data_IF_529316873621
#
_entry.id   IF_529316873621
#
_cell.length_a   1.000
_cell.length_b   1.000
_cell.length_c   1.000
_cell.angle_alpha   90.00
_cell.angle_beta   90.00
_cell.angle_gamma   90.00
#
_symmetry.space_group_name_H-M   'P 1'
#
loop_
_entity.id
_entity.type
_entity.pdbx_description
1 polymer ?
#
# COMPACT_ATOMS: atom_id res chain seq x y z
N UNK A 1 -8.30 -10.09 4.48
CA UNK A 1 -9.09 -10.07 2.53
C UNK A 1 -8.17 -8.40 2.90
N UNK A 2 -7.41 -8.38 1.95
CA UNK A 2 -7.35 -6.79 1.47
C UNK A 2 -7.11 -6.04 -0.13
N UNK A 3 -7.46 -5.16 -0.34
CA UNK A 3 -7.61 -4.90 -1.52
C UNK A 3 -6.60 -3.33 -1.80
N UNK A 4 -5.99 -3.38 -3.05
CA UNK A 4 -4.94 -2.37 -3.21
C UNK A 4 -6.06 -2.00 -4.71
N UNK A 5 -6.31 -0.01 -4.59
CA UNK A 5 -7.18 0.45 -5.49
C UNK A 5 -5.51 1.26 -6.44
N UNK A 6 -4.94 0.69 -7.00
CA UNK A 6 -3.52 1.43 -7.86
C UNK A 6 -4.17 2.08 -8.85
N UNK A 7 -2.90 2.94 -9.37
CA UNK A 7 -2.98 3.44 -10.67
C UNK A 7 -3.40 2.55 -12.24
N UNK A 8 -2.47 1.87 -11.89
CA UNK A 8 -2.31 0.76 -13.12
C UNK A 8 -2.78 -0.58 -13.13
N UNK A 9 -3.28 -0.82 -11.41
CA UNK A 9 -4.10 -2.63 -11.10
C UNK A 9 -4.96 -1.89 -9.92
N UNK A 10 -6.09 -2.61 -9.88
CA UNK A 10 -6.61 -3.19 -9.02
C UNK A 10 -6.14 -4.60 -8.94
N UNK A 11 -5.96 -5.17 -7.27
CA UNK A 11 -5.70 -6.40 -6.83
C UNK A 11 -6.52 -6.38 -5.25
N UNK A 12 -6.82 -7.74 -5.13
CA UNK A 12 -7.72 -8.14 -4.47
C UNK A 12 -6.57 -9.68 -3.75
N UNK A 13 -6.65 -9.89 -2.37
CA UNK A 13 -5.73 -10.86 -1.70
C UNK A 13 -6.63 -11.69 -1.02
N UNK A 14 -6.78 -12.81 -0.49
CA UNK A 14 -7.11 -13.52 0.53
C UNK A 14 -6.00 -14.36 0.90
N UNK A 15 -5.72 -14.16 2.53
CA UNK A 15 -5.05 -15.05 3.52
C UNK A 15 -5.18 -15.52 4.41
N UNK A 16 -4.79 -16.42 5.32
CA UNK A 16 -5.27 -17.07 6.53
C UNK A 16 -3.56 -16.89 7.44
N UNK A 17 -3.51 -15.96 8.22
CA UNK A 17 -2.49 -15.90 9.30
C UNK A 17 -1.93 -17.37 9.93
N UNK A 18 -1.12 -18.22 9.74
CA UNK A 18 -1.12 -19.66 9.71
C UNK A 18 -0.43 -19.41 11.56
N UNK A 19 0.74 -18.40 11.23
CA UNK A 19 1.52 -18.54 13.23
C UNK A 19 0.76 -16.40 13.28
N UNK A 20 1.96 -16.40 13.93
CA UNK A 20 1.40 -14.59 14.41
C UNK A 20 2.69 -13.77 13.32
N UNK A 21 3.37 -14.87 12.38
CA UNK A 21 4.23 -14.36 11.63
C UNK A 21 4.14 -14.75 10.27
N UNK A 22 3.69 -15.34 10.09
CA UNK A 22 2.82 -16.19 8.56
C UNK A 22 1.79 -16.19 7.76
N UNK A 23 1.70 -15.57 6.55
CA UNK A 23 0.60 -15.73 5.76
C UNK A 23 0.49 -16.79 4.80
N UNK A 24 -0.56 -17.80 5.16
CA UNK A 24 -1.00 -18.54 3.73
C UNK A 24 -1.98 -17.47 3.14
N UNK A 25 -1.09 -17.50 1.48
CA UNK A 25 -2.37 -16.89 0.94
C UNK A 25 -2.83 -18.18 -0.02
N UNK A 26 -4.37 -17.77 0.23
CA UNK A 26 -5.75 -18.58 -0.45
C UNK A 26 -5.75 -18.30 -1.65
N UNK A 27 -5.89 -16.76 -2.37
CA UNK A 27 -5.76 -16.45 -3.98
C UNK A 27 -5.91 -15.30 -3.56
N UNK A 28 -4.90 -14.33 -4.96
CA UNK A 28 -5.10 -13.43 -5.75
C UNK A 28 -5.68 -13.15 -6.76
N UNK A 29 -6.05 -11.52 -7.36
CA UNK A 29 -7.11 -11.72 -8.21
C UNK A 29 -6.53 -10.11 -8.11
N UNK A 30 -5.98 -9.94 -10.04
CA UNK A 30 -5.82 -8.44 -10.67
C UNK A 30 -6.56 -8.23 -11.46
N UNK A 31 -6.49 -7.23 -12.19
CA UNK A 31 -6.77 -6.78 -13.50
C UNK A 31 -6.75 -5.23 -13.24
N UNK A 32 -5.78 -4.50 -14.60
CA UNK A 32 -5.66 -3.08 -14.66
C UNK A 32 -7.02 -2.25 -14.27
N UNK A 33 -6.14 -1.33 -13.83
CA UNK A 33 -6.78 -0.37 -13.41
C UNK A 33 -7.64 0.45 -14.70
N UNK A 34 -9.25 0.25 -14.79
CA UNK A 34 -10.18 1.42 -15.77
C UNK A 34 -9.56 2.35 -16.12
N UNK A 35 -9.22 3.08 -17.34
CA UNK A 35 -9.05 4.51 -17.94
C UNK A 35 -9.06 5.64 -16.61
N UNK A 36 -8.37 6.11 -16.50
CA UNK A 36 -8.49 7.93 -15.33
C UNK A 36 -9.28 7.65 -14.59
N UNK A 37 -9.67 6.13 -13.73
CA UNK A 37 -10.56 6.03 -12.85
C UNK A 37 -9.93 5.90 -11.37
N UNK A 38 -8.07 6.01 -11.63
CA UNK A 38 -7.61 6.19 -10.30
C UNK A 38 -6.03 6.56 -10.80
N UNK A 39 -6.04 8.43 -10.30
CA UNK A 39 -5.19 9.37 -10.49
C UNK A 39 -4.11 9.36 -8.69
N UNK A 40 -3.10 9.62 -9.09
CA UNK A 40 -2.20 9.68 -8.23
C UNK A 40 -2.55 9.10 -6.67
N UNK A 41 -2.91 7.90 -6.84
CA UNK A 41 -3.65 7.42 -5.36
C UNK A 41 -4.86 7.33 -5.34
N UNK A 42 -5.86 8.36 -5.83
CA UNK A 42 -6.90 9.01 -5.64
C UNK A 42 -8.11 8.35 -6.57
N UNK A 43 -9.08 7.90 -6.10
CA UNK A 43 -10.30 7.41 -6.89
C UNK A 43 -10.97 8.30 -7.22
N UNK A 44 -10.73 8.75 -8.63
CA UNK A 44 -11.15 9.46 -9.52
C UNK A 44 -13.13 9.47 -10.58
N UNK A 45 -12.62 8.04 -10.74
CA UNK A 45 -14.49 7.18 -10.91
C UNK A 45 -14.90 6.48 -10.28
N UNK A 46 -15.47 6.90 -9.13
CA UNK A 46 -15.74 5.71 -8.11
C UNK A 46 -17.08 4.40 -8.88
N UNK A 47 -17.74 4.79 -9.70
CA UNK A 47 -18.74 3.73 -10.30
C UNK A 47 -17.73 2.62 -11.10
N UNK A 48 -16.81 2.86 -11.58
CA UNK A 48 -15.91 2.20 -12.68
C UNK A 48 -15.17 1.41 -11.62
N UNK A 49 -14.26 1.94 -10.44
CA UNK A 49 -13.75 1.36 -9.89
C UNK A 49 -14.41 0.45 -8.93
N UNK A 50 -15.74 0.43 -8.34
CA UNK A 50 -16.66 -0.35 -8.00
C UNK A 50 -16.70 -1.61 -8.44
N UNK A 51 -17.24 -1.38 -9.76
CA UNK A 51 -17.26 -2.61 -10.76
C UNK A 51 -16.52 -3.23 -11.00
N UNK A 52 -15.48 -3.12 -11.12
CA UNK A 52 -14.07 -3.57 -11.60
C UNK A 52 -13.73 -4.14 -10.10
N UNK A 53 -13.99 -3.85 -9.06
CA UNK A 53 -13.34 -4.50 -7.64
C UNK A 53 -14.60 -5.67 -7.13
N UNK A 54 -15.74 -5.31 -7.60
CA UNK A 54 -16.75 -5.99 -7.39
C UNK A 54 -16.51 -7.38 -8.01
N UNK A 55 -16.06 -7.02 -9.51
CA UNK A 55 -15.66 -8.69 -10.15
C UNK A 55 -14.70 -9.39 -9.81
N UNK A 56 -13.46 -8.57 -9.45
CA UNK A 56 -12.28 -9.02 -8.90
C UNK A 56 -12.82 -9.92 -7.34
N UNK A 57 -13.49 -9.20 -6.49
CA UNK A 57 -14.31 -9.86 -5.36
C UNK A 57 -14.65 -11.14 -5.55
N UNK A 58 -15.72 -11.54 -6.72
CA UNK A 58 -16.36 -12.00 -7.29
C UNK A 58 -15.72 -13.50 -7.49
N UNK A 59 -14.48 -13.15 -9.07
CA UNK A 59 -13.47 -14.27 -8.88
C UNK A 59 -13.51 -15.05 -7.63
N UNK A 60 -12.17 -14.01 -6.66
CA UNK A 60 -11.36 -14.31 -5.67
C UNK A 60 -12.85 -15.29 -5.15
N UNK A 61 -14.27 -14.96 -4.36
CA UNK A 61 -15.03 -15.79 -3.41
C UNK A 61 -15.40 -17.52 -4.18
N UNK A 62 -15.13 -17.04 -5.80
CA UNK A 62 -15.42 -18.70 -6.32
C UNK A 62 -14.43 -19.15 -6.48
N UNK A 63 -12.84 -18.51 -6.32
CA UNK A 63 -11.67 -19.59 -5.87
C UNK A 63 -11.56 -20.11 -4.28
N UNK A 64 -11.51 -19.58 -3.80
CA UNK A 64 -12.13 -19.53 -2.33
C UNK A 64 -13.55 -20.96 -1.88
N UNK A 65 -14.43 -20.50 -2.58
CA UNK A 65 -15.29 -21.86 -2.81
C UNK A 65 -16.62 -21.08 -2.57
N UNK A 66 -17.49 -22.24 -3.65
CA UNK A 66 -19.04 -21.85 -3.77
C UNK A 66 -19.95 -21.51 -2.25
N UNK A 67 -19.45 -21.34 -0.95
CA UNK A 67 -20.01 -21.28 0.07
C UNK A 67 -19.74 -20.14 0.99
N UNK A 68 -18.28 -19.59 0.36
CA UNK A 68 -17.72 -18.36 1.09
C UNK A 68 -18.04 -16.99 0.13
N UNK A 69 -18.32 -15.96 1.20
CA UNK A 69 -18.43 -14.56 0.81
C UNK A 69 -18.09 -14.19 2.15
N UNK A 70 -17.35 -13.23 0.78
CA UNK A 70 -16.07 -11.64 1.23
C UNK A 70 -17.43 -10.60 2.06
N UNK A 71 -17.59 -10.44 3.92
CA UNK A 71 -18.09 -9.95 3.67
C UNK A 71 -17.40 -8.03 4.43
N UNK A 72 -16.02 -7.93 4.52
CA UNK A 72 -15.12 -7.29 4.73
C UNK A 72 -14.03 -7.54 4.21
N UNK A 73 -13.18 -5.99 3.69
CA UNK A 73 -12.16 -5.93 3.10
C UNK A 73 -11.39 -4.80 3.89
N UNK A 74 -10.25 -5.30 3.54
CA UNK A 74 -8.93 -3.71 4.67
C UNK A 74 -8.37 -3.26 2.95
N UNK A 75 -8.39 -1.94 2.69
CA UNK A 75 -7.67 -0.99 1.73
C UNK A 75 -6.56 -0.52 2.51
N UNK A 76 -5.67 -0.52 1.57
CA UNK A 76 -4.05 -0.05 1.81
C UNK A 76 -4.50 1.35 1.09
N UNK A 77 -4.16 2.55 1.66
CA UNK A 77 -4.43 3.91 1.36
C UNK A 77 -2.75 4.56 1.11
N UNK A 78 -3.16 4.91 -0.24
CA UNK A 78 -1.45 5.36 -0.87
C UNK A 78 -1.90 6.24 -2.06
N UNK A 79 -2.22 7.62 -1.72
CA UNK A 79 -2.76 8.60 -2.38
C UNK A 79 -1.67 10.29 -2.07
N UNK A 80 -1.21 10.95 -2.98
CA UNK A 80 -0.19 11.84 -2.93
C UNK A 80 -0.16 12.91 -1.98
N UNK A 81 -1.69 12.95 -1.63
CA UNK A 81 -1.61 13.92 -0.23
C UNK A 81 -1.17 13.41 1.19
N UNK A 82 -1.19 11.56 1.04
CA UNK A 82 -0.72 11.07 2.04
C UNK A 82 0.76 11.34 2.96
N UNK A 83 1.18 11.80 3.52
CA UNK A 83 2.51 12.02 4.45
C UNK A 83 2.43 12.22 5.76
N UNK A 84 3.41 12.04 6.61
CA UNK A 84 3.59 13.11 7.96
C UNK A 84 4.12 14.30 8.01
N UNK A 85 3.41 15.30 8.71
CA UNK A 85 3.71 16.23 9.20
C UNK A 85 4.18 16.80 10.48
N UNK A 86 5.09 17.18 10.68
CA UNK A 86 6.21 17.43 11.97
C UNK A 86 5.24 18.58 12.78
N UNK A 87 5.02 18.30 14.64
CA UNK A 87 4.36 19.00 14.88
C UNK A 87 4.64 19.40 16.18
N UNK A 88 5.30 19.89 16.77
CA UNK A 88 6.26 20.66 17.97
C UNK A 88 4.74 21.27 19.05
N UNK A 89 4.48 20.42 20.40
CA UNK A 89 3.70 21.00 21.45
C UNK A 89 4.89 20.90 22.28
N UNK A 90 4.48 22.18 23.41
CA UNK A 90 5.80 22.76 24.58
C UNK A 90 4.62 22.59 25.62
N UNK A 91 5.10 21.96 26.96
CA UNK A 91 3.71 22.12 27.93
C UNK A 91 5.32 22.39 28.82
N UNK A 92 4.54 23.27 30.25
CA UNK A 92 5.92 23.43 31.25
C UNK A 92 5.54 23.05 31.92
N UNK A 93 6.74 22.32 32.97
CA UNK A 93 6.39 21.28 34.05
C UNK A 93 6.63 22.10 35.43
N UNK A 94 6.16 21.86 36.07
CA UNK A 94 6.34 22.80 37.51
C UNK A 94 7.40 21.63 37.99
N UNK A 95 8.09 21.78 39.32
CA UNK A 95 9.24 21.55 40.24
C UNK A 95 8.26 20.71 40.82
N UNK A 96 8.62 19.62 41.04
CA UNK A 96 8.26 18.50 41.84
C UNK A 96 6.70 17.56 40.97
N UNK A 97 6.90 18.38 39.40
CA UNK A 97 5.76 17.90 38.89
C UNK A 97 5.85 16.30 38.19
N UNK A 98 5.37 15.47 38.03
CA UNK A 98 5.63 14.18 37.22
C UNK A 98 4.86 14.30 36.11
N UNK A 99 5.40 14.52 34.87
CA UNK A 99 4.39 13.95 33.27
C UNK A 99 3.46 12.88 33.87
N UNK A 100 2.01 12.33 33.37
CA UNK A 100 1.46 11.22 33.58
C UNK A 100 1.33 11.15 32.14
N UNK A 101 0.66 9.87 31.58
CA UNK A 101 -0.40 9.13 30.49
C UNK A 101 -0.72 10.09 30.15
N UNK A 102 -1.83 11.17 31.05
CA UNK A 102 -2.48 11.82 30.36
C UNK A 102 -2.20 13.29 30.24
N UNK A 103 -1.18 13.83 30.56
CA UNK A 103 -0.91 14.96 30.06
C UNK A 103 -0.27 14.57 28.83
N UNK A 104 0.63 13.22 28.72
CA UNK A 104 1.10 12.85 27.25
C UNK A 104 -0.16 12.77 25.91
N UNK A 105 -0.83 12.42 26.70
CA UNK A 105 -2.11 12.37 25.59
C UNK A 105 -2.85 13.70 25.43
N UNK A 106 -2.81 14.64 26.24
CA UNK A 106 -3.35 16.05 25.96
C UNK A 106 -2.12 16.72 25.06
N UNK A 107 -1.23 16.74 24.86
CA UNK A 107 -0.23 17.25 24.45
C UNK A 107 -0.40 16.19 22.57
N UNK A 108 -0.82 15.19 22.63
CA UNK A 108 -0.86 14.38 21.31
C UNK A 108 -2.48 14.99 20.98
N UNK A 109 -3.06 15.47 21.28
CA UNK A 109 -4.28 15.88 20.99
C UNK A 109 -4.36 17.55 20.64
N UNK A 110 -3.50 17.89 21.12
CA UNK A 110 -3.26 19.35 20.76
C UNK A 110 -1.87 19.64 19.48
N UNK A 111 -1.23 18.21 19.00
CA UNK A 111 -0.69 18.15 17.94
C UNK A 111 -2.03 17.82 16.58
N UNK A 112 -2.95 16.94 17.28
CA UNK A 112 -4.03 16.61 16.25
C UNK A 112 -4.61 17.92 15.66
N UNK A 113 -4.68 19.14 16.51
CA UNK A 113 -5.56 20.30 16.20
C UNK A 113 -5.10 21.29 15.63
N UNK A 114 -2.86 21.09 15.75
CA UNK A 114 -2.78 21.99 14.55
C UNK A 114 -2.62 21.88 13.15
N UNK A 115 -3.64 20.78 13.11
CA UNK A 115 -3.49 20.19 11.30
C UNK A 115 -4.47 21.01 10.95
N UNK A 116 -4.80 21.99 9.40
CA UNK A 116 -5.67 22.31 8.90
C UNK A 116 -7.23 21.45 8.82
N UNK A 117 -8.12 21.90 8.85
CA UNK A 117 -9.96 21.18 8.85
C UNK A 117 -9.73 20.23 7.71
N UNK A 118 -9.15 20.71 6.90
CA UNK A 118 -9.46 19.93 5.32
C UNK A 118 -8.20 18.50 5.27
N UNK A 119 -7.47 18.16 6.74
CA UNK A 119 -6.32 17.17 6.37
C UNK A 119 -7.36 16.35 7.55
N UNK A 120 -7.68 14.76 7.12
CA UNK A 120 -7.56 13.46 8.33
C UNK A 120 -6.12 13.57 8.67
N UNK A 121 -6.28 13.20 10.18
CA UNK A 121 -5.61 12.62 11.03
C UNK A 121 -5.49 11.12 10.81
N UNK A 122 -4.73 10.46 10.58
CA UNK A 122 -4.60 9.09 10.52
C UNK A 122 -3.69 8.52 12.16
N UNK A 123 -3.16 8.83 11.88
CA UNK A 123 -2.13 8.16 13.76
C UNK A 123 -1.15 9.24 14.03
N UNK A 124 -0.84 9.84 14.99
CA UNK A 124 0.36 10.69 15.99
C UNK A 124 1.16 9.74 16.76
N UNK A 125 2.73 9.96 16.18
CA UNK A 125 3.78 9.33 16.77
C UNK A 125 4.43 10.01 17.41
N UNK A 126 4.97 10.13 18.85
CA UNK A 126 6.12 11.28 19.00
C UNK A 126 7.74 10.54 18.26
N UNK A 127 8.18 11.75 18.21
CA UNK A 127 9.85 10.94 17.30
C UNK A 127 11.04 11.90 18.59
N UNK A 128 10.66 12.87 19.33
CA UNK A 128 11.34 13.50 19.87
C UNK A 128 10.60 14.21 20.86
N UNK A 129 11.50 13.61 22.25
CA UNK A 129 11.19 14.46 23.45
C UNK A 129 12.14 15.81 24.15
N UNK A 130 12.03 16.88 24.57
CA UNK A 130 13.29 17.58 24.57
C UNK A 130 12.89 18.04 25.96
N UNK A 131 13.90 18.27 27.13
CA UNK A 131 13.60 19.18 28.26
C UNK A 131 14.45 20.09 28.43
N UNK A 132 13.74 21.51 28.47
CA UNK A 132 15.24 22.38 28.61
C UNK A 132 16.40 22.66 27.61
N UNK A 133 15.67 22.34 26.28
CA UNK A 133 16.73 22.06 25.17
C UNK A 133 17.90 21.12 25.33
N UNK A 134 17.47 19.99 25.80
CA UNK A 134 18.23 18.95 25.85
C UNK A 134 17.20 17.39 25.49
N UNK A 135 17.67 16.33 24.55
CA UNK A 135 17.02 15.31 24.02
C UNK A 135 16.86 14.44 25.37
N UNK A 136 15.77 13.89 25.57
CA UNK A 136 15.68 13.23 26.98
C UNK A 136 15.00 12.18 25.88
N UNK A 137 15.33 10.37 26.60
CA UNK A 137 14.59 9.51 26.40
C UNK A 137 13.48 8.89 26.76
N UNK A 138 13.34 9.51 27.60
CA UNK A 138 11.49 9.30 28.43
C UNK A 138 10.99 10.61 28.66
N UNK A 139 9.79 10.94 28.61
CA UNK A 139 8.83 12.17 29.18
C UNK A 139 8.61 12.23 30.74
N UNK A 140 8.62 10.93 31.25
CA UNK A 140 8.61 10.91 32.60
C UNK A 140 9.61 10.98 33.29
N UNK A 141 11.07 11.52 32.40
CA UNK A 141 12.03 11.21 33.33
C UNK A 141 11.97 13.33 33.87
N UNK A 142 11.08 13.88 33.26
CA UNK A 142 11.31 15.11 33.16
C UNK A 142 10.95 15.78 34.60
N UNK A 143 11.31 16.36 35.67
CA UNK A 143 10.93 17.22 37.03
C UNK A 143 10.93 18.35 37.10
N UNK A 144 10.47 19.35 36.38
CA UNK A 144 10.70 20.80 35.87
C UNK A 144 11.28 21.12 34.71
N UNK A 145 10.43 22.18 34.43
CA UNK A 145 11.05 23.39 33.37
C UNK A 145 10.25 23.41 32.43
N UNK A 146 10.45 22.54 30.77
CA UNK A 146 10.20 23.06 29.68
C UNK A 146 9.87 21.28 29.10
N UNK A 147 9.12 20.76 28.95
CA UNK A 147 8.86 19.53 27.74
C UNK A 147 8.79 20.14 26.43
N UNK A 148 9.38 19.86 25.48
CA UNK A 148 8.34 19.59 24.06
C UNK A 148 8.58 18.75 23.38
N UNK A 149 7.67 18.27 22.73
CA UNK A 149 7.04 16.77 22.14
C UNK A 149 6.89 17.22 20.66
N UNK A 150 8.13 16.64 19.75
CA UNK A 150 7.74 16.39 18.31
C UNK A 150 7.18 15.09 18.06
N UNK A 151 5.80 15.39 17.16
CA UNK A 151 5.15 14.24 16.86
C UNK A 151 4.88 14.00 15.13
N UNK A 152 5.44 12.81 14.90
CA UNK A 152 4.98 12.83 13.05
C UNK A 152 3.77 12.52 13.02
N UNK A 153 2.92 13.71 12.88
CA UNK A 153 1.10 13.42 12.59
C UNK A 153 0.77 12.99 10.92
N UNK A 154 0.63 11.57 10.74
CA UNK A 154 -0.02 10.76 9.80
C UNK A 154 -1.28 11.59 9.41
N UNK A 155 -1.27 12.01 8.04
CA UNK A 155 -3.02 12.72 8.01
C UNK A 155 -2.42 12.63 5.91
N UNK A 156 -3.57 13.37 5.41
CA UNK A 156 -4.44 13.37 4.06
C UNK A 156 -5.18 14.21 4.25
N UNK A 157 -5.76 13.72 2.88
CA UNK A 157 -6.40 15.26 2.31
C UNK A 157 -8.13 14.91 2.78
N UNK A 158 -8.91 14.85 3.93
CA UNK A 158 -10.28 14.59 3.89
C UNK A 158 -11.04 13.91 2.99
N UNK A 159 -11.01 14.53 2.10
CA UNK A 159 -11.92 14.30 0.60
C UNK A 159 -11.22 12.55 -0.43
N UNK A 160 -10.01 12.77 -0.28
CA UNK A 160 -9.06 11.22 -0.15
C UNK A 160 -9.99 9.74 0.09
N UNK A 161 -10.12 9.67 1.58
CA UNK A 161 -10.30 8.97 2.45
C UNK A 161 -11.87 9.06 2.51
N UNK A 162 -12.69 10.53 1.81
CA UNK A 162 -14.48 9.87 1.53
C UNK A 162 -14.43 9.40 0.51
N UNK A 163 -14.03 10.17 -0.51
CA UNK A 163 -14.08 9.25 -2.08
C UNK A 163 -13.84 7.80 -1.82
N UNK A 164 -12.60 7.11 -1.27
CA UNK A 164 -12.47 5.71 -0.94
C UNK A 164 -13.51 5.15 -0.03
N UNK A 165 -13.85 5.75 1.31
CA UNK A 165 -15.36 5.18 1.80
C UNK A 165 -16.30 4.99 1.17
N UNK A 166 -16.45 5.89 0.45
CA UNK A 166 -17.88 5.80 -0.69
C UNK A 166 -17.79 4.98 -1.54
N UNK A 167 -16.33 4.66 -2.40
CA UNK A 167 -16.32 3.60 -3.52
C UNK A 167 -16.46 2.44 -2.64
N UNK A 168 -16.32 2.25 -1.24
CA UNK A 168 -16.37 0.91 -0.76
C UNK A 168 -17.70 0.15 -0.10
N UNK A 169 -18.31 1.32 0.07
CA UNK A 169 -19.95 1.61 0.64
C UNK A 169 -20.64 1.01 -0.55
N UNK A 170 -20.12 1.10 -1.97
CA UNK A 170 -21.13 0.34 -2.84
C UNK A 170 -21.33 -0.76 -3.18
N UNK A 171 -20.00 -1.31 -2.45
CA UNK A 171 -19.66 -3.04 -2.87
C UNK A 171 -20.92 -3.57 -2.35
N UNK A 172 -22.15 -3.90 -2.96
CA UNK A 172 -22.92 -5.08 -2.98
C UNK A 172 -23.19 -5.94 -1.80
N UNK A 173 -22.00 -6.54 -1.32
CA UNK A 173 -21.43 -7.33 -0.27
C UNK A 173 -20.76 -7.06 0.71
N UNK A 174 -19.90 -6.65 0.56
CA UNK A 174 -18.82 -5.99 0.85
C UNK A 174 -18.25 -5.00 1.85
N UNK A 175 -18.10 -4.62 2.99
CA UNK A 175 -17.75 -3.10 3.64
C UNK A 175 -16.67 -3.23 3.80
N UNK A 176 -16.51 -2.10 4.27
CA UNK A 176 -14.61 -1.09 4.94
C UNK A 176 -14.33 -2.11 5.95
N UNK A 177 -13.52 -2.98 6.32
CA UNK A 177 -13.43 -3.01 7.65
C UNK A 177 -12.58 -2.03 8.36
N UNK A 178 -11.48 -1.89 7.40
CA UNK A 178 -10.69 -0.75 7.70
C UNK A 178 -9.76 -0.06 6.93
N UNK A 179 -9.08 0.86 6.44
CA UNK A 179 -8.44 1.42 5.42
C UNK A 179 -6.69 1.60 6.02
N UNK A 180 -5.93 1.22 6.25
CA UNK A 180 -4.30 1.25 6.60
C UNK A 180 -3.18 1.87 5.18
N UNK A 181 -2.31 2.70 6.18
CA UNK A 181 -1.42 3.67 5.75
C UNK A 181 -0.18 2.66 5.14
N UNK A 182 -0.37 2.73 3.62
CA UNK A 182 0.02 1.31 2.84
C UNK A 182 1.41 1.29 3.27
N UNK A 183 2.43 3.00 2.70
CA UNK A 183 3.74 3.18 3.08
C UNK A 183 4.14 2.57 3.66
N UNK A 184 3.39 2.93 5.42
CA UNK A 184 3.93 2.19 6.88
C UNK A 184 4.02 1.10 6.50
N UNK A 185 2.69 0.46 6.61
CA UNK A 185 2.55 -1.52 6.89
C UNK A 185 3.58 -2.13 5.48
N UNK A 186 3.82 -1.45 4.20
CA UNK A 186 4.60 -2.03 3.29
C UNK A 186 6.44 -1.88 3.87
N UNK A 187 6.54 -0.88 4.68
CA UNK A 187 7.59 -0.39 5.44
C UNK A 187 7.93 -1.36 6.54
N UNK A 188 6.83 -1.43 7.48
CA UNK A 188 7.34 -2.51 8.52
C UNK A 188 7.72 -3.85 7.71
N UNK A 189 6.63 -4.48 6.85
CA UNK A 189 6.97 -5.89 6.22
C UNK A 189 8.45 -6.02 5.50
N UNK A 190 8.71 -4.91 4.99
CA UNK A 190 10.35 -5.06 3.89
C UNK A 190 11.42 -4.70 5.30
N UNK A 191 11.60 -4.68 6.22
CA UNK A 191 12.42 -3.68 7.63
C UNK A 191 12.30 -5.26 8.50
N UNK A 192 13.66 -5.36 8.65
CA UNK A 192 14.31 -5.87 10.39
C UNK A 192 14.14 -4.75 11.45
N UNK A 193 14.85 -4.86 12.68
CA UNK A 193 14.96 -4.29 13.48
C UNK A 193 16.32 -3.17 13.79
N UNK A 194 17.26 -4.14 12.62
CA UNK A 194 18.70 -3.62 12.42
C UNK A 194 18.20 -2.52 11.36
N UNK A 195 17.68 -2.85 10.21
CA UNK A 195 17.16 -1.68 9.06
C UNK A 195 16.82 -0.87 9.56
N UNK A 196 16.13 -0.89 10.47
CA UNK A 196 15.27 0.76 11.19
C UNK A 196 16.41 1.40 11.70
N UNK A 197 17.16 0.81 12.29
CA UNK A 197 18.35 2.08 12.73
C UNK A 197 19.13 2.94 11.98
N UNK A 198 18.55 2.77 10.10
CA UNK A 198 19.04 3.70 9.36
C UNK A 198 18.35 3.04 8.28
N UNK A 199 17.09 3.61 7.15
CA UNK A 199 16.61 2.91 6.23
C UNK A 199 15.75 3.48 6.06
N UNK A 200 15.70 4.18 4.11
CA UNK A 200 14.28 4.34 3.64
C UNK A 200 13.92 3.17 2.81
N UNK A 201 12.66 3.47 3.09
CA UNK A 201 12.18 1.93 2.15
C UNK A 201 10.96 2.69 0.87
N UNK A 202 11.65 2.68 -0.14
CA UNK A 202 10.70 3.27 -1.47
C UNK A 202 9.93 2.29 -2.17
N UNK A 203 8.85 2.79 -2.56
CA UNK A 203 7.93 2.04 -3.39
C UNK A 203 7.48 2.54 -4.33
N UNK A 204 7.76 2.25 -5.51
CA UNK A 204 7.52 2.75 -6.61
C UNK A 204 6.63 1.94 -7.51
N UNK A 205 5.54 2.74 -7.43
CA UNK A 205 4.31 2.27 -7.51
C UNK A 205 4.12 2.86 -9.78
N UNK A 206 2.98 2.77 -9.72
CA UNK A 206 2.46 3.38 -11.44
C UNK A 206 2.68 4.99 -11.32
N UNK A 207 1.61 5.63 -10.76
CA UNK A 207 1.46 6.58 -10.30
C UNK A 207 2.03 7.75 -9.18
N UNK A 208 2.03 6.93 -8.27
CA UNK A 208 2.98 7.45 -6.86
C UNK A 208 4.15 6.85 -6.46
N UNK A 209 4.96 7.33 -6.01
CA UNK A 209 6.16 6.66 -5.56
C UNK A 209 5.95 6.88 -3.49
N UNK A 210 5.94 6.25 -3.13
CA UNK A 210 6.15 6.62 -1.26
C UNK A 210 7.71 6.12 -0.70
N UNK A 211 8.00 6.50 0.25
CA UNK A 211 9.14 6.58 1.27
C UNK A 211 8.21 6.42 2.33
N UNK A 212 9.06 6.42 3.50
CA UNK A 212 9.14 5.72 4.00
C UNK A 212 10.66 5.46 5.11
N UNK A 213 10.55 6.51 6.03
CA UNK A 213 11.81 6.50 6.88
C UNK A 213 12.11 6.27 8.14
N UNK A 214 12.97 4.96 8.46
CA UNK A 214 13.10 4.85 9.81
C UNK A 214 14.49 5.62 10.27
N UNK A 215 15.00 6.39 11.68
CA UNK A 215 16.18 5.87 12.42
C UNK A 215 15.85 5.67 13.50
N UNK A 216 16.81 5.18 14.25
CA UNK A 216 17.12 4.75 15.73
C UNK A 216 16.31 4.22 16.29
N UNK A 217 15.50 3.16 15.40
CA UNK A 217 14.49 2.10 15.47
C UNK A 217 12.72 2.33 15.11
N UNK A 218 12.57 3.65 15.02
CA UNK A 218 11.33 4.47 14.96
C UNK A 218 11.16 5.23 13.50
N UNK A 219 9.64 5.20 13.33
CA UNK A 219 9.09 5.73 11.97
C UNK A 219 9.65 6.93 12.54
N UNK A 220 10.21 8.28 11.26
CA UNK A 220 10.26 9.36 11.55
C UNK A 220 9.31 10.08 10.42
N UNK A 221 9.69 9.67 8.92
CA UNK A 221 9.05 10.57 8.20
C UNK A 221 8.37 9.36 7.19
N UNK A 222 6.98 9.31 6.37
CA UNK A 222 6.82 8.88 4.81
C UNK A 222 5.96 10.27 4.21
N UNK A 223 6.11 9.98 3.05
CA UNK A 223 5.31 10.89 2.24
C UNK A 223 5.47 9.96 0.19
N UNK A 224 4.00 10.66 -0.04
CA UNK A 224 3.67 10.07 -1.38
C UNK A 224 4.01 11.28 -2.50
N UNK A 225 4.99 10.73 -3.48
CA UNK A 225 5.59 11.75 -4.53
C UNK A 225 4.63 11.65 -5.74
N UNK A 226 3.52 12.31 -6.58
CA UNK A 226 2.81 12.02 -7.41
C UNK A 226 3.55 11.84 -8.59
N UNK A 227 4.45 10.70 -8.37
CA UNK A 227 5.48 10.52 -9.52
C UNK A 227 5.94 9.30 -9.64
N UNK A 228 5.47 8.37 -10.77
CA UNK A 228 5.69 6.99 -10.76
C UNK A 228 5.96 6.37 -12.39
N UNK A 229 6.10 5.05 -12.33
CA UNK A 229 6.47 4.12 -13.64
C UNK A 229 5.12 5.02 -15.04
N UNK A 230 4.01 5.46 -14.75
CA UNK A 230 3.19 5.72 -16.04
C UNK A 230 4.16 6.99 -16.55
N UNK A 231 4.56 7.92 -15.75
CA UNK A 231 5.35 9.12 -16.31
C UNK A 231 6.89 8.81 -16.89
N UNK A 232 7.35 8.14 -16.82
CA UNK A 232 8.46 6.62 -17.55
C UNK A 232 7.59 6.64 -18.92
N UNK A 233 6.26 6.23 -18.93
CA UNK A 233 5.64 5.29 -20.03
C UNK A 233 5.45 6.81 -21.09
N UNK A 234 4.82 7.63 -19.97
CA UNK A 234 4.33 9.03 -21.25
C UNK A 234 5.58 9.63 -22.06
N UNK A 235 6.58 9.68 -21.13
CA UNK A 235 7.78 10.10 -21.95
C UNK A 235 7.92 9.44 -22.73
N UNK A 236 8.03 7.86 -22.89
CA UNK A 236 8.29 7.16 -24.23
C UNK A 236 6.99 7.38 -25.08
N UNK A 237 6.33 7.59 -24.80
CA UNK A 237 4.89 7.55 -25.43
C UNK A 237 5.73 8.99 -26.19
N UNK A 238 5.91 10.15 -25.60
CA UNK A 238 5.86 11.24 -26.78
C UNK A 238 7.02 11.06 -27.30
N UNK A 239 8.55 10.63 -26.72
CA UNK A 239 10.06 10.52 -27.32
C UNK A 239 9.97 9.62 -28.54
N UNK A 240 8.65 8.55 -28.60
CA UNK A 240 8.49 7.41 -29.85
C UNK A 240 7.46 7.55 -30.95
N UNK A 241 6.43 8.63 -30.04
CA UNK A 241 5.41 8.23 -31.06
C UNK A 241 4.80 7.06 -30.86
N UNK A 242 4.66 6.36 -29.34
CA UNK A 242 4.47 5.37 -29.49
C UNK A 242 3.16 4.80 -28.86
N UNK A 243 2.32 3.87 -29.30
CA UNK A 243 1.08 3.48 -28.43
C UNK A 243 1.55 3.25 -26.59
N UNK A 244 0.49 3.49 -25.67
CA UNK A 244 0.53 3.45 -24.89
C UNK A 244 1.04 1.73 -24.19
N UNK A 245 0.57 1.11 -24.68
CA UNK A 245 0.75 -0.37 -24.87
C UNK A 245 2.56 -0.56 -25.01
N UNK A 246 3.05 -0.27 -26.34
CA UNK A 246 4.46 -0.68 -26.70
C UNK A 246 5.22 0.40 -25.81
N UNK A 247 5.20 1.46 -25.35
CA UNK A 247 5.88 1.62 -24.17
C UNK A 247 5.97 1.16 -23.28
N UNK A 248 5.37 0.74 -22.43
CA UNK A 248 5.12 -0.04 -21.33
C UNK A 248 5.99 -1.32 -21.74
N UNK A 249 5.36 -2.03 -22.78
CA UNK A 249 6.19 -3.01 -23.44
C UNK A 249 7.32 -3.47 -23.30
N UNK A 250 7.86 -2.14 -24.08
CA UNK A 250 9.46 -1.55 -24.66
C UNK A 250 9.97 -1.13 -23.05
N UNK A 251 9.33 -0.07 -21.87
CA UNK A 251 9.93 -0.13 -21.05
C UNK A 251 9.92 -1.38 -19.90
N UNK A 252 9.16 -2.24 -19.79
CA UNK A 252 9.01 -3.34 -18.77
C UNK A 252 10.64 -4.25 -19.78
N UNK A 253 10.73 -4.10 -21.17
CA UNK A 253 11.49 -5.07 -21.60
C UNK A 253 12.97 -4.75 -21.71
N UNK A 254 13.02 -3.11 -21.65
CA UNK A 254 14.76 -2.36 -22.19
C UNK A 254 14.98 -1.60 -21.08
N UNK A 255 13.84 -0.99 -20.31
CA UNK A 255 13.89 0.69 -19.41
C UNK A 255 14.99 0.82 -18.88
N UNK A 256 15.72 0.21 -18.19
CA UNK A 256 17.11 0.04 -17.29
C UNK A 256 18.00 -0.66 -17.25
N UNK A 257 17.66 -2.06 -18.36
CA UNK A 257 18.78 -2.71 -18.58
C UNK A 257 19.95 -2.15 -18.89
N UNK A 258 21.37 -2.80 -18.06
CA UNK A 258 22.80 -2.51 -18.45
C UNK A 258 23.24 -2.28 -19.87
N UNK A 259 23.45 -1.40 -21.28
CA UNK A 259 23.97 -1.72 -22.23
C UNK A 259 25.33 -2.57 -21.76
N UNK A 260 25.24 -3.74 -22.26
CA UNK A 260 26.47 -4.35 -23.02
C UNK A 260 26.88 -3.82 -23.90
N UNK A 261 28.23 -3.40 -24.66
CA UNK A 261 28.92 -3.26 -25.72
C UNK A 261 27.70 -3.82 -26.89
N UNK A 262 27.39 -4.85 -26.80
CA UNK A 262 26.44 -5.37 -27.80
C UNK A 262 25.35 -4.65 -28.02
N UNK A 263 24.24 -4.38 -26.73
CA UNK A 263 22.92 -3.82 -27.04
C UNK A 263 23.08 -2.24 -27.25
N UNK A 264 24.28 -1.49 -26.89
CA UNK A 264 24.42 -0.32 -27.20
C UNK A 264 24.25 0.12 -28.93
N UNK A 265 24.58 -0.75 -29.61
CA UNK A 265 24.03 -0.72 -30.80
C UNK A 265 22.71 -1.53 -31.93
N UNK A 266 21.74 -1.74 -30.83
CA UNK A 266 20.73 -1.94 -31.69
C UNK A 266 19.51 -1.71 -31.49
N UNK A 267 18.99 -1.26 -32.51
CA UNK A 267 17.24 -1.07 -32.83
C UNK A 267 16.38 -1.44 -32.95
N UNK A 268 15.06 -1.21 -33.11
CA UNK A 268 14.01 -1.47 -32.71
C UNK A 268 13.10 -0.62 -33.84
N UNK A 269 12.37 -1.68 -34.54
CA UNK A 269 11.66 -1.16 -35.88
C UNK A 269 10.14 -1.20 -34.79
N UNK A 270 9.45 -0.28 -35.16
CA UNK A 270 8.14 -0.13 -34.60
C UNK A 270 7.47 0.96 -35.80
N UNK A 271 5.78 0.59 -35.66
CA UNK A 271 5.05 1.69 -36.43
C UNK A 271 4.57 2.83 -35.93
N UNK A 272 4.65 4.05 -36.04
CA UNK A 272 4.39 5.07 -35.57
C UNK A 272 2.71 5.24 -35.48
N UNK A 273 2.75 5.49 -34.50
CA UNK A 273 1.00 5.51 -33.80
C UNK A 273 0.11 6.10 -34.97
N UNK A 274 0.60 7.02 -35.46
CA UNK A 274 -0.02 8.13 -35.99
C UNK A 274 -0.36 7.71 -37.52
N UNK A 275 0.55 7.63 -38.04
CA UNK A 275 0.44 7.38 -39.92
C UNK A 275 0.72 5.01 -39.54
N UNK A 276 1.51 5.35 -39.20
CA UNK A 276 2.02 3.23 -39.34
C UNK A 276 3.17 3.36 -40.21
N UNK A 277 3.56 4.80 -40.15
CA UNK A 277 5.40 4.33 -40.91
C UNK A 277 6.26 3.83 -40.02
N UNK A 278 7.25 2.76 -40.47
CA UNK A 278 8.29 2.12 -39.84
C UNK A 278 9.23 3.43 -39.19
N UNK A 279 9.51 3.06 -38.04
CA UNK A 279 10.36 3.98 -37.18
C UNK A 279 11.65 3.62 -36.96
N UNK A 280 12.61 3.62 -36.91
CA UNK A 280 13.50 3.33 -36.04
C UNK A 280 14.52 3.73 -34.68
N UNK A 281 14.26 3.36 -33.88
CA UNK A 281 14.34 3.51 -32.62
C UNK A 281 15.96 3.18 -32.11
N UNK A 282 16.58 4.24 -31.51
CA UNK A 282 17.85 3.59 -30.40
C UNK A 282 17.28 2.75 -29.36
N UNK A 283 17.52 2.07 -28.91
CA UNK A 283 17.77 1.23 -27.36
C UNK A 283 18.19 1.89 -26.45
N UNK A 284 19.83 2.94 -26.67
CA UNK A 284 19.89 3.65 -25.70
C UNK A 284 19.92 4.88 -25.56
N UNK A 285 18.89 5.26 -26.80
CA UNK A 285 18.21 6.49 -26.45
C UNK A 285 16.56 6.64 -25.73
N UNK A 286 16.66 5.26 -25.74
CA UNK A 286 15.17 4.74 -24.84
C UNK A 286 15.53 4.47 -23.49
N UNK A 287 16.58 3.89 -23.56
CA UNK A 287 17.32 3.73 -21.92
C UNK A 287 17.37 5.15 -21.62
N UNK A 288 18.09 6.29 -22.05
CA UNK A 288 18.31 7.61 -21.54
C UNK A 288 16.80 8.48 -21.09
N UNK A 289 15.82 8.38 -21.88
CA UNK A 289 14.58 8.25 -21.36
C UNK A 289 14.01 8.15 -20.73
N UNK A 290 14.34 6.47 -20.09
CA UNK A 290 14.12 6.00 -18.58
C UNK A 290 14.57 6.61 -17.66
N UNK A 291 15.80 6.55 -17.44
CA UNK A 291 16.49 7.02 -16.47
C UNK A 291 16.89 8.08 -16.31
N UNK A 292 16.34 9.21 -17.13
CA UNK A 292 16.14 10.70 -16.67
C UNK A 292 14.97 10.86 -16.18
N UNK A 293 13.85 10.09 -16.01
CA UNK A 293 12.38 10.43 -15.54
C UNK A 293 13.11 9.92 -14.09
N UNK A 294 13.30 8.54 -14.35
CA UNK A 294 13.90 7.20 -12.55
C UNK A 294 14.53 8.87 -12.03
N UNK A 295 15.71 9.14 -12.59
CA UNK A 295 16.47 9.78 -11.72
C UNK A 295 15.46 11.70 -10.98
N UNK A 296 14.80 11.84 -12.33
CA UNK A 296 14.20 12.86 -11.30
C UNK A 296 13.32 12.64 -10.35
N UNK A 297 12.73 11.30 -10.22
CA UNK A 297 11.69 10.74 -9.06
C UNK A 297 12.81 10.26 -7.70
N UNK A 298 13.56 9.47 -8.22
CA UNK A 298 14.76 9.46 -6.98
C UNK A 298 15.03 10.54 -6.06
N UNK A 299 15.55 11.56 -7.17
CA UNK A 299 16.21 13.53 -6.40
C UNK A 299 14.38 13.24 -5.43
N UNK A 300 13.39 13.36 -5.69
CA UNK A 300 11.61 13.94 -5.33
C UNK A 300 12.41 12.80 -3.77
N UNK A 301 12.59 11.49 -3.99
CA UNK A 301 12.83 11.13 -2.64
C UNK A 301 13.54 11.02 -2.16
N UNK A 302 14.97 12.00 -2.64
CA UNK A 302 15.92 11.88 -1.32
C UNK A 302 15.64 13.40 -0.77
N UNK A 303 15.08 14.23 -1.52
CA UNK A 303 14.62 15.12 -0.99
C UNK A 303 13.47 15.47 0.22
N UNK A 304 12.50 14.07 0.04
CA UNK A 304 11.75 13.73 1.24
C UNK A 304 12.44 13.16 2.04
N UNK A 305 13.33 12.38 1.71
CA UNK A 305 14.66 11.59 2.83
C UNK A 305 15.04 13.09 3.96
N UNK A 306 15.46 14.00 3.20
CA UNK A 306 16.56 15.04 3.76
C UNK A 306 15.19 15.94 4.64
N UNK A 307 13.89 15.54 4.53
CA UNK A 307 13.04 16.45 5.57
C UNK A 307 13.58 15.95 7.09
N UNK A 308 13.87 15.02 7.20
CA UNK A 308 14.30 13.87 8.33
C UNK A 308 15.51 13.90 9.08
N UNK A 309 16.77 12.86 8.01
CA UNK A 309 17.56 12.77 8.36
C UNK A 309 18.83 13.42 7.08
N UNK A 310 20.00 13.31 7.20
CA UNK A 310 20.75 13.35 6.33
C UNK A 310 21.03 12.12 6.03
N UNK A 311 21.46 11.66 4.34
CA UNK A 311 21.45 10.70 3.69
C UNK A 311 22.52 9.76 4.38
N UNK A 312 23.61 10.29 4.96
CA UNK A 312 24.79 10.01 5.70
C UNK A 312 24.07 9.04 6.93
N UNK A 313 23.31 8.93 7.50
CA UNK A 313 22.68 8.11 8.51
C UNK A 313 21.77 7.11 8.32
N UNK A 314 21.57 6.90 6.77
CA UNK A 314 21.21 6.06 6.13
C UNK A 314 21.96 4.24 6.06
N UNK A 315 22.21 3.86 7.25
CA UNK A 315 23.22 2.64 7.50
C UNK A 315 22.73 1.80 6.63
N UNK A 316 21.32 1.67 6.58
CA UNK A 316 20.66 0.29 5.12
C UNK A 316 20.59 0.55 4.30
N UNK A 317 21.02 1.82 3.89
CA UNK A 317 20.51 2.36 2.74
C UNK A 317 18.81 2.44 2.14
N UNK A 318 18.50 2.34 0.82
CA UNK A 318 17.19 2.64 0.53
C UNK A 318 16.88 0.95 0.09
N UNK A 319 15.84 0.55 0.69
CA UNK A 319 15.05 -0.65 0.41
C UNK A 319 14.26 -0.90 -0.69
N UNK A 320 13.87 -1.34 -2.07
CA UNK A 320 13.14 -0.90 -2.90
C UNK A 320 11.89 -2.09 -3.31
N UNK A 321 10.79 -1.19 -3.05
CA UNK A 321 10.13 -2.25 -4.17
C UNK A 321 9.33 -1.44 -4.86
N UNK A 322 7.84 -2.19 -5.54
CA UNK A 322 6.74 -1.81 -6.01
C UNK A 322 7.14 -2.14 -7.64
N UNK A 323 6.42 -1.55 -8.65
CA UNK A 323 6.52 -2.77 -9.77
C UNK A 323 7.60 -2.21 -10.97
N UNK A 324 9.07 -1.15 -10.56
CA UNK A 324 9.38 -0.28 -11.12
C UNK A 324 10.95 -1.52 -10.91
N UNK A 325 10.55 -2.18 -9.82
CA UNK A 325 11.93 -2.94 -9.68
C UNK A 325 11.92 -4.27 -9.83
N UNK A 326 10.75 -4.76 -10.94
CA UNK A 326 11.30 -6.05 -11.63
C UNK A 326 12.01 -5.39 -12.78
N UNK A 327 12.29 -3.87 -13.08
CA UNK A 327 13.42 -3.60 -14.05
C UNK A 327 15.29 -4.64 -13.43
N UNK A 328 15.40 -4.88 -14.15
CA UNK A 328 16.70 -5.52 -14.40
C UNK A 328 17.69 -4.04 -13.98
N UNK A 329 18.73 -4.60 -12.84
CA UNK A 329 19.59 -3.60 -12.53
C UNK A 329 18.80 -2.25 -11.57
N UNK A 330 17.74 -1.92 -11.41
CA UNK A 330 16.69 -1.47 -10.47
C UNK A 330 17.93 -0.61 -9.64
N UNK A 331 18.14 -1.58 -8.45
CA UNK A 331 18.92 -1.21 -7.16
C UNK A 331 20.16 -0.66 -7.24
N UNK A 332 20.87 -0.94 -8.99
CA UNK A 332 22.11 -0.43 -8.71
C UNK A 332 21.92 1.12 -9.73
N UNK A 333 21.03 1.42 -10.37
CA UNK A 333 20.94 2.50 -10.87
C UNK A 333 20.39 3.42 -9.80
N UNK A 334 19.32 2.90 -9.03
CA UNK A 334 18.76 3.86 -8.06
C UNK A 334 20.23 4.48 -7.31
N UNK A 335 20.94 3.34 -6.39
CA UNK A 335 21.58 3.68 -5.93
C UNK A 335 22.95 4.84 -6.35
N UNK A 336 23.56 4.38 -7.64
CA UNK A 336 24.17 5.44 -8.11
C UNK A 336 23.62 6.49 -8.43
N UNK A 337 22.13 7.21 -8.59
CA UNK A 337 21.46 8.49 -8.40
C UNK A 337 21.16 8.53 -7.47
N UNK A 338 21.11 8.28 -6.04
CA UNK A 338 20.76 8.29 -4.56
C UNK A 338 22.37 8.57 -4.13
N UNK A 339 23.43 8.05 -4.38
CA UNK A 339 24.19 8.22 -3.62
C UNK A 339 24.67 7.26 -2.48
N UNK A 340 23.87 6.82 -2.01
CA UNK A 340 23.25 5.69 -1.11
C UNK A 340 23.34 4.58 -1.46
N UNK A 341 23.76 3.29 -0.43
CA UNK A 341 23.50 1.62 -1.05
C UNK A 341 22.41 1.59 -0.78
N UNK A 342 21.87 0.62 -2.12
CA UNK A 342 20.19 -0.10 -2.46
C UNK A 342 19.91 -1.20 -2.66
N UNK A 343 19.12 -2.12 -2.25
CA UNK A 343 18.91 -2.77 -2.21
C UNK A 343 17.24 -3.63 -2.97
N UNK A 344 16.86 -4.69 -3.45
CA UNK A 344 15.19 -4.89 -3.41
C UNK A 344 15.05 -5.61 -2.18
N UNK A 345 13.92 -4.84 -1.70
CA UNK A 345 13.27 -5.68 -0.39
C UNK A 345 12.50 -7.20 -0.83
N UNK A 346 12.30 -7.48 0.04
CA UNK A 346 11.59 -9.33 0.05
C UNK A 346 10.68 -9.15 1.16
N UNK A 347 9.77 -9.84 1.00
CA UNK A 347 8.93 -9.94 1.91
C UNK A 347 8.52 -11.76 1.90
N UNK A 348 9.59 -12.62 1.13
CA UNK A 348 9.18 -14.05 1.09
C UNK A 348 8.68 -14.75 2.36
N UNK A 349 10.11 -14.74 3.27
CA UNK A 349 10.05 -14.95 4.80
C UNK A 349 8.77 -15.03 5.60
N UNK A 350 8.00 -13.85 4.99
CA UNK A 350 6.45 -13.32 5.86
C UNK A 350 5.17 -14.61 5.10
N UNK A 351 5.81 -15.52 3.97
CA UNK A 351 5.02 -16.33 3.49
C UNK A 351 5.26 -17.66 3.41
N UNK A 352 3.81 -18.47 3.84
CA UNK A 352 3.96 -19.99 3.68
C UNK A 352 4.61 -20.39 2.62
N UNK A 353 5.62 -21.61 2.22
CA UNK A 353 6.16 -22.08 1.12
C UNK A 353 5.49 -21.97 0.15
N UNK A 354 4.52 -22.49 -0.26
CA UNK A 354 3.25 -22.49 -1.10
C UNK A 354 3.00 -21.62 -1.53
N UNK A 355 2.80 -20.52 -0.68
CA UNK A 355 2.63 -19.29 -0.71
C UNK A 355 3.24 -18.18 -1.83
N UNK A 356 4.89 -18.65 -1.72
CA UNK A 356 6.05 -17.73 -2.10
C UNK A 356 5.54 -17.57 -3.63
N UNK A 357 5.46 -19.00 -4.64
CA UNK A 357 4.99 -18.63 -5.87
C UNK A 357 4.24 -17.35 -6.22
N UNK A 358 3.12 -17.46 -5.77
CA UNK A 358 1.85 -16.24 -5.62
C UNK A 358 1.84 -14.82 -5.65
N UNK A 359 2.44 -14.52 -4.06
CA UNK A 359 2.73 -13.98 -3.75
C UNK A 359 4.26 -12.82 -2.93
N UNK A 360 4.99 -13.45 -3.72
CA UNK A 360 6.03 -13.22 -3.57
C UNK A 360 7.37 -11.65 -4.25
N UNK A 361 6.17 -12.02 -5.76
CA UNK A 361 6.82 -10.88 -5.90
C UNK A 361 6.42 -9.06 -5.72
N UNK A 362 7.77 -8.00 -5.80
CA UNK A 362 6.80 -6.69 -4.75
C UNK A 362 6.10 -6.38 -5.32
N UNK A 363 5.99 -6.38 -6.33
CA UNK A 363 4.09 -5.61 -6.45
C UNK A 363 3.03 -5.84 -5.57
N UNK A 364 3.28 -7.01 -4.90
CA UNK A 364 2.32 -7.37 -3.81
C UNK A 364 2.52 -7.57 -2.35
N UNK A 365 3.96 -6.69 -2.29
CA UNK A 365 4.24 -6.35 -0.98
C UNK A 365 3.52 -5.35 -0.21
N UNK A 366 2.58 -4.30 -0.67
CA UNK A 366 1.49 -3.36 -0.17
C UNK A 366 0.40 -4.27 0.36
N UNK A 367 -0.18 -5.18 -0.90
CA UNK A 367 -1.09 -6.09 -0.05
C UNK A 367 -0.49 -7.08 1.41
N UNK A 368 0.38 -7.70 1.19
CA UNK A 368 0.98 -8.50 1.91
C UNK A 368 0.73 -7.80 3.38
N UNK A 369 1.57 -6.20 3.19
CA UNK A 369 1.62 -5.72 4.27
C UNK A 369 0.54 -5.24 5.21
N UNK A 370 -0.56 -4.97 4.41
CA UNK A 370 -2.10 -4.84 5.08
C UNK A 370 -2.83 -5.97 5.32
N UNK A 371 -2.15 -7.03 4.83
CA UNK A 371 -2.63 -8.63 5.26
C UNK A 371 -2.38 -8.74 6.83
N UNK A 372 -1.27 -8.45 6.62
CA UNK A 372 -0.15 -8.74 7.85
C UNK A 372 -0.56 -7.96 9.23
N UNK A 373 -1.17 -6.76 9.18
CA UNK A 373 -1.87 -5.85 10.01
C UNK A 373 -3.19 -6.14 10.50
N UNK A 374 -3.92 -6.26 9.66
CA UNK A 374 -5.66 -6.47 9.35
C UNK A 374 -5.69 -7.75 10.17
N UNK A 375 -7.38 -7.27 10.89
CA UNK A 375 -7.61 -8.50 12.38
C UNK A 375 -7.89 -9.40 11.97
N UNK A 376 -8.84 -9.73 10.73
CA UNK A 376 -9.53 -10.80 9.98
C UNK A 376 -10.88 -10.58 9.74
N UNK A 377 -11.72 -11.54 10.22
CA UNK A 377 -12.97 -11.40 10.25
C UNK A 377 -13.57 -11.26 8.84
N UNK A 378 -12.94 -11.26 7.38
CA UNK A 378 -13.42 -10.96 6.47
C UNK A 378 -14.29 -11.81 5.62
N UNK A 379 -14.20 -13.33 6.19
CA UNK A 379 -15.08 -13.89 5.15
C UNK A 379 -16.00 -14.96 6.23
N UNK A 380 -17.10 -14.94 5.90
CA UNK A 380 -18.10 -15.66 6.31
C UNK A 380 -18.43 -16.91 5.42
N UNK A 381 -18.74 -18.10 5.86
CA UNK A 381 -19.08 -19.54 5.20
C UNK A 381 -20.87 -19.48 5.40
N UNK A 382 -21.43 -19.31 4.73
CA UNK A 382 -22.66 -19.76 4.27
C UNK A 382 -22.92 -21.30 4.21
N UNK A 383 -23.21 -21.78 5.71
CA UNK A 383 -23.23 -22.79 6.29
C UNK A 383 -24.89 -22.95 5.44
N UNK A 384 -25.26 -23.84 4.24
CA UNK A 384 -25.86 -24.54 3.95
C UNK A 384 -27.22 -25.19 4.82
N UNK A 385 -27.93 -24.13 4.67
CA UNK A 385 -29.39 -24.20 5.84
C UNK A 385 -29.79 -25.29 5.31
N UNK A 386 -29.77 -26.44 6.04
CA UNK A 386 -30.40 -27.95 5.25
C UNK A 386 -31.91 -27.27 5.17
N UNK A 387 -32.78 -27.38 4.38
CA UNK A 387 -34.20 -27.30 3.86
C UNK A 387 -34.81 -28.13 4.89
N UNK A 388 -34.53 -27.72 6.03
CA UNK A 388 -35.05 -29.23 7.04
C UNK A 388 -36.70 -28.76 8.07
N UNK A 389 -37.35 -27.60 6.85
CA UNK A 389 -38.52 -27.40 6.81
C UNK A 389 -39.51 -27.88 6.51
N UNK A 390 -38.89 -28.46 5.15
CA UNK A 390 -40.71 -29.45 4.33
C UNK A 390 -40.49 -31.10 5.17
N UNK A 391 -39.48 -31.97 5.30
CA UNK A 391 -39.85 -33.05 6.09
C UNK A 391 -40.58 -33.22 7.21
N UNK A 392 -40.71 -31.74 8.28
CA UNK A 392 -41.58 -32.29 9.74
C UNK A 392 -42.59 -32.10 9.07
N UNK A 393 -43.31 -30.99 8.24
CA UNK A 393 -44.49 -30.58 7.97
C UNK A 393 -45.05 -32.14 6.81
N UNK A 394 -44.41 -32.39 6.49
CA UNK A 394 -44.88 -33.73 5.65
C UNK A 394 -44.96 -35.15 6.36
N UNK A 395 -44.02 -35.29 7.82
CA UNK A 395 -44.36 -36.00 8.27
C UNK A 395 -45.63 -35.34 9.61
N UNK A 396 -45.46 -34.51 9.88
CA UNK A 396 -47.20 -33.88 10.55
C UNK A 396 -48.14 -34.10 9.95
N UNK A 397 -48.58 -33.78 8.50
CA UNK A 397 -49.43 -34.38 7.98
C UNK A 397 -49.97 -35.40 7.59
N UNK A 398 -48.88 -36.18 7.75
CA UNK A 398 -49.24 -37.91 8.01
C UNK A 398 -49.49 -38.58 8.72
N UNK A 399 -49.36 -37.66 10.07
CA UNK A 399 -50.25 -37.97 11.72
C UNK A 399 -51.14 -38.01 11.63
N UNK A 400 -51.16 -36.62 11.47
CA UNK A 400 -53.09 -36.14 10.93
C UNK A 400 -53.65 -37.22 10.17
N UNK A 401 -53.67 -37.39 9.07
CA UNK A 401 -54.34 -38.30 8.17
C UNK A 401 -54.00 -39.97 8.92
N UNK A 402 -53.41 -40.18 9.19
CA UNK A 402 -53.29 -41.59 10.53
C UNK A 402 -54.36 -41.33 11.52
N UNK A 403 -54.13 -40.76 12.02
CA UNK A 403 -55.57 -40.10 13.34
C UNK A 403 -57.20 -40.57 12.97
N UNK A 404 -57.21 -39.32 11.58
CA UNK A 404 -58.26 -39.30 11.12
C UNK A 404 -58.99 -40.61 10.73
N UNK A 405 -57.85 -41.74 9.98
CA UNK A 405 -58.26 -42.58 9.81
C UNK A 405 -58.91 -43.92 10.79
N UNK A 406 -58.12 -43.58 11.89
CA UNK A 406 -58.48 -44.88 13.23
C UNK A 406 -59.83 -44.03 14.00
N UNK A 407 -60.37 -43.03 13.64
CA UNK A 407 -61.20 -42.28 14.19
C UNK A 407 -62.80 -42.56 13.76
N UNK A 408 -62.66 -43.14 12.34
CA UNK A 408 -63.98 -43.74 12.15
C UNK A 408 -63.84 -45.23 11.99
N UNK A 409 -63.36 -45.99 12.74
CA UNK A 409 -63.56 -47.39 13.31
C UNK A 409 -63.81 -47.43 15.05
N UNK A 410 -64.97 -46.15 15.34
CA UNK A 410 -65.10 -46.83 16.98
C UNK A 410 -66.90 -46.38 16.91
#
# INVERSE_FOLDING_TARGET
MAAEIGNAKLAVMAARKVDDKRLHVLAVETEPTPKNCVRNGVVCKPTEVVAALNGLLKKLANRLGASVVITKIYVGLNAHTLRTTPVSVSRSVFDGERLTDDMLADLEQEARRQLPAEKQVLEVSAVTYMSNDNVVAQPHDVTGGSLQVTYAVANVDADVVDKLKQCVAQLPACALADYLIAPKTTAELLTTPDDRQGCAVVDFGAGCTSVTVFVDGALKHFAVIPLGGQHITADLITFGNLSEYEAESLKRQFGIKYADENTAKKYFQMADASDGTKRTLSIDDFKKVCVARLTEIVKYVMEQIAVCVPSDQLSAGLILTGGLTTMDNCAKIVAGIAGVSARIGSHAHWLTPDSVKQASHNEYAQLVGVLMQGNGGCVETQSKKKKRSGFKEIIGKMGEKMEDMFSEYK
#
